data_IF_296314482804
#
_entry.id   IF_296314482804
#
_cell.length_a   1.000
_cell.length_b   1.000
_cell.length_c   1.000
_cell.angle_alpha   90.00
_cell.angle_beta   90.00
_cell.angle_gamma   90.00
#
_symmetry.space_group_name_H-M   'P 1'
#
loop_
_entity.id
_entity.type
_entity.pdbx_description
1 polymer ?
#
# COMPACT_ATOMS: atom_id res chain seq x y z
N UNK A 1 -16.75 -2.35 -15.85
CA UNK A 1 -16.39 -1.19 -14.48
C UNK A 1 -15.26 -1.64 -13.78
N UNK A 2 -15.37 -0.76 -12.85
CA UNK A 2 -13.81 -0.95 -11.90
C UNK A 2 -14.65 -1.04 -10.98
N UNK A 3 -14.30 -2.37 -9.85
CA UNK A 3 -14.54 -2.89 -8.60
C UNK A 3 -13.24 -2.18 -7.79
N UNK A 4 -13.76 -1.73 -6.58
CA UNK A 4 -13.11 -1.23 -5.38
C UNK A 4 -13.91 -1.73 -4.19
N UNK A 5 -12.56 -2.44 -3.14
CA UNK A 5 -12.24 -2.74 -2.41
C UNK A 5 -11.74 -1.48 -1.31
N UNK A 6 -12.35 -0.56 -0.05
CA UNK A 6 -12.10 0.11 0.49
C UNK A 6 -12.31 -0.84 2.05
N UNK A 7 -10.75 -1.00 2.70
CA UNK A 7 -10.39 -1.55 3.58
C UNK A 7 -9.86 -0.65 4.75
N UNK A 8 -10.18 -0.61 5.93
CA UNK A 8 -9.95 0.00 7.31
C UNK A 8 -9.64 -0.56 8.12
N UNK A 9 -8.62 -0.59 9.05
CA UNK A 9 -7.68 -1.14 10.38
C UNK A 9 -8.72 -0.62 11.60
N UNK A 10 -9.20 -1.21 12.56
CA UNK A 10 -9.41 -0.70 14.15
C UNK A 10 -9.40 0.62 14.45
N UNK A 11 -8.30 0.86 14.11
CA UNK A 11 -7.75 2.44 14.70
C UNK A 11 -8.83 3.37 13.70
N UNK A 12 -9.74 3.35 12.57
CA UNK A 12 -10.32 4.36 11.79
C UNK A 12 -10.71 5.38 12.49
N UNK A 13 -10.64 6.14 12.84
CA UNK A 13 -11.99 6.81 13.68
C UNK A 13 -13.01 7.48 13.20
N UNK A 14 -12.68 7.56 11.53
CA UNK A 14 -13.64 7.90 10.61
C UNK A 14 -14.74 6.85 10.13
N UNK A 15 -14.63 5.41 10.26
CA UNK A 15 -15.45 4.53 9.91
C UNK A 15 -17.03 4.81 9.64
N UNK A 16 -17.66 5.46 10.76
CA UNK A 16 -19.15 5.47 10.32
C UNK A 16 -19.50 6.57 9.00
N UNK A 17 -18.45 7.24 9.07
CA UNK A 17 -18.85 8.55 8.22
C UNK A 17 -18.62 8.00 6.85
N UNK A 18 -17.32 7.59 7.17
CA UNK A 18 -16.94 6.50 5.60
C UNK A 18 -17.86 5.51 4.86
N UNK A 19 -18.43 4.92 6.18
CA UNK A 19 -19.73 4.06 5.25
C UNK A 19 -20.63 4.41 5.39
N UNK A 20 -21.11 5.58 5.58
CA UNK A 20 -22.83 6.50 5.39
C UNK A 20 -22.22 6.92 4.08
N UNK A 21 -20.84 7.45 3.37
CA UNK A 21 -20.64 7.97 2.19
C UNK A 21 -20.55 6.55 0.99
N UNK A 22 -20.28 5.88 1.58
CA UNK A 22 -20.17 4.43 0.54
C UNK A 22 -21.10 3.84 0.14
N UNK A 23 -22.05 3.98 0.82
CA UNK A 23 -23.73 4.10 0.85
C UNK A 23 -24.41 4.74 0.49
N UNK A 24 -24.05 5.83 0.18
CA UNK A 24 -24.35 7.32 -0.50
C UNK A 24 -24.59 7.47 -1.73
N UNK A 25 -22.97 6.38 -2.23
CA UNK A 25 -23.02 6.35 -3.54
C UNK A 25 -23.54 5.62 -4.55
N UNK A 26 -24.15 4.37 -3.63
CA UNK A 26 -25.07 3.47 -4.14
C UNK A 26 -24.53 2.27 -5.62
N UNK A 27 -22.57 2.47 -5.31
CA UNK A 27 -22.03 1.72 -6.43
C UNK A 27 -22.00 0.56 -5.94
N UNK A 28 -22.82 -0.42 -6.97
CA UNK A 28 -22.14 -2.24 -6.31
C UNK A 28 -21.39 -2.86 -6.60
N UNK A 29 -20.23 -2.00 -7.17
CA UNK A 29 -18.85 -2.57 -7.57
C UNK A 29 -17.96 -1.87 -6.49
N UNK A 30 -18.53 -1.10 -5.47
CA UNK A 30 -17.62 -0.58 -4.02
C UNK A 30 -18.07 -1.23 -2.77
N UNK A 31 -17.07 -1.62 -2.47
CA UNK A 31 -17.20 -3.10 -1.20
C UNK A 31 -16.45 -2.53 0.12
N UNK A 32 -17.14 -2.29 0.89
CA UNK A 32 -16.12 -2.01 2.54
C UNK A 32 -15.68 -3.44 3.31
N UNK A 33 -14.66 -3.35 3.49
CA UNK A 33 -13.93 -4.65 4.80
C UNK A 33 -13.28 -3.75 5.64
N UNK A 34 -13.75 -4.35 6.93
CA UNK A 34 -13.35 -3.38 7.99
C UNK A 34 -12.18 -4.94 9.27
N UNK A 35 -11.13 -4.37 9.77
CA UNK A 35 -10.63 -5.00 10.16
C UNK A 35 -10.08 -6.92 10.34
N UNK A 36 -9.69 -6.66 8.49
CA UNK A 36 -9.14 -8.20 8.47
C UNK A 36 -7.70 -8.64 8.85
N UNK A 37 -7.66 -9.44 10.04
CA UNK A 37 -6.40 -9.96 10.31
C UNK A 37 -5.39 -10.75 9.33
N UNK A 38 -5.60 -10.34 8.35
CA UNK A 38 -4.98 -10.60 7.55
C UNK A 38 -5.14 -10.07 5.91
N UNK A 39 -4.50 -8.99 5.60
CA UNK A 39 -4.49 -8.12 4.84
C UNK A 39 -4.09 -8.64 3.52
N UNK A 40 -3.30 -9.52 3.35
CA UNK A 40 -2.39 -10.34 1.81
C UNK A 40 -3.85 -11.09 1.57
N UNK A 41 -5.02 -11.49 2.34
CA UNK A 41 -6.31 -11.94 1.29
C UNK A 41 -6.97 -10.92 0.54
N UNK A 42 -7.21 -9.22 1.70
CA UNK A 42 -7.89 -8.43 0.47
C UNK A 42 -6.53 -7.95 -0.35
N UNK A 43 -5.72 -8.33 -0.52
CA UNK A 43 -4.12 -7.71 -1.57
C UNK A 43 -4.72 -8.82 -2.80
N UNK A 44 -5.32 -10.10 -2.39
CA UNK A 44 -5.64 -11.24 -3.70
C UNK A 44 -6.15 -10.47 -4.89
N UNK A 45 -6.00 -11.01 -6.07
CA UNK A 45 -6.72 -10.46 -7.24
C UNK A 45 -7.11 -9.04 -7.29
N UNK A 46 -5.81 -8.22 -6.87
CA UNK A 46 -6.15 -6.47 -6.97
C UNK A 46 -5.10 -6.65 -7.86
N UNK A 47 -5.48 -5.14 -9.04
CA UNK A 47 -5.04 -5.03 -10.05
C UNK A 47 -3.72 -3.52 -9.33
N UNK A 48 -4.24 -2.89 -8.85
CA UNK A 48 -4.08 -1.49 -8.15
C UNK A 48 -4.27 -1.02 -6.94
N UNK A 49 -3.26 -0.64 -5.97
CA UNK A 49 -3.68 -0.51 -4.59
C UNK A 49 -3.60 1.50 -4.91
N UNK A 50 -4.03 1.74 -3.40
CA UNK A 50 -4.17 2.77 -3.19
C UNK A 50 -3.69 3.03 -1.47
N UNK A 51 -2.69 3.39 -0.87
CA UNK A 51 -2.46 3.30 0.26
C UNK A 51 -1.54 4.32 0.88
N UNK A 52 -1.74 4.87 2.41
CA UNK A 52 -0.55 5.69 3.02
C UNK A 52 1.03 4.60 3.23
N UNK A 53 1.88 5.40 3.18
CA UNK A 53 3.46 5.27 3.13
C UNK A 53 3.90 4.89 4.26
N UNK A 54 2.89 3.75 5.12
CA UNK A 54 3.09 2.76 6.27
C UNK A 54 3.39 1.67 5.88
N UNK A 55 3.42 0.39 6.85
CA UNK A 55 4.32 -0.85 6.79
C UNK A 55 3.36 -1.61 5.12
N UNK A 56 1.93 -1.28 5.45
CA UNK A 56 1.19 -2.06 3.97
C UNK A 56 1.75 -2.05 2.74
N UNK A 57 3.15 -0.94 2.60
CA UNK A 57 3.58 -0.99 1.16
C UNK A 57 5.00 -2.25 1.29
N UNK A 58 5.18 -2.95 2.13
CA UNK A 58 5.78 -3.96 2.05
C UNK A 58 5.60 -5.06 1.68
N UNK A 59 4.14 -5.31 2.53
CA UNK A 59 3.00 -6.38 1.61
C UNK A 59 2.46 -6.38 0.29
N UNK A 60 2.39 -5.22 -0.11
CA UNK A 60 2.38 -4.47 -1.62
C UNK A 60 3.61 -5.14 -2.52
N UNK A 61 4.43 -4.17 -2.09
CA UNK A 61 6.06 -4.82 -3.07
C UNK A 61 5.85 -6.54 -2.86
N UNK A 62 5.64 -7.37 -1.71
CA UNK A 62 5.95 -8.13 -1.85
C UNK A 62 5.19 -9.21 -2.61
N UNK A 63 3.71 -8.71 -2.86
CA UNK A 63 2.48 -9.32 -3.76
C UNK A 63 2.95 -8.91 -4.98
N UNK A 64 3.59 -7.60 -5.27
CA UNK A 64 3.96 -7.06 -6.57
C UNK A 64 2.71 -6.41 -7.07
N UNK A 65 2.40 -5.68 -6.08
CA UNK A 65 0.72 -4.49 -6.33
C UNK A 65 1.23 -3.42 -6.80
N UNK A 66 1.30 -3.14 -8.28
CA UNK A 66 1.23 -1.57 -8.29
C UNK A 66 0.47 -0.64 -7.29
N UNK A 67 0.64 0.29 -7.20
CA UNK A 67 0.52 1.02 -6.13
C UNK A 67 0.68 2.16 -6.15
N UNK A 68 -0.52 3.22 -5.66
CA UNK A 68 -0.41 4.81 -5.31
C UNK A 68 0.00 5.01 -4.10
N UNK A 69 1.06 5.37 -3.35
CA UNK A 69 1.27 6.07 -2.46
C UNK A 69 1.07 7.06 -1.80
N UNK A 70 0.64 7.69 -0.97
CA UNK A 70 0.66 9.41 0.06
C UNK A 70 0.97 8.61 1.48
N UNK A 71 2.25 9.73 1.69
CA UNK A 71 2.43 10.11 2.40
C UNK A 71 1.32 11.14 3.51
N UNK A 72 0.86 10.25 4.41
CA UNK A 72 -0.23 11.32 5.37
C UNK A 72 0.58 12.52 6.36
N UNK A 73 2.21 12.44 6.69
CA UNK A 73 2.51 13.49 7.63
C UNK A 73 3.98 13.23 6.85
N UNK A 74 4.98 13.83 7.87
CA UNK A 74 6.75 14.12 7.76
C UNK A 74 7.41 12.74 8.41
N UNK A 75 6.81 11.80 9.34
CA UNK A 75 7.00 10.92 9.48
C UNK A 75 7.30 9.49 8.17
N UNK A 76 6.09 9.59 7.61
CA UNK A 76 6.27 8.52 6.62
C UNK A 76 6.76 8.85 5.35
N UNK A 77 6.96 10.46 5.22
CA UNK A 77 7.30 11.04 3.93
C UNK A 77 9.16 10.40 4.01
N UNK A 78 9.72 9.95 5.53
CA UNK A 78 10.97 9.84 5.97
C UNK A 78 11.22 8.01 5.29
N UNK A 79 10.18 7.52 5.19
CA UNK A 79 10.32 5.89 4.93
C UNK A 79 10.61 5.94 3.15
N UNK A 80 11.88 5.93 2.78
CA UNK A 80 12.46 5.78 1.34
C UNK A 80 11.56 4.52 0.46
N UNK A 81 11.14 3.42 1.22
CA UNK A 81 11.29 2.36 0.81
C UNK A 81 9.61 2.68 -0.08
N UNK A 82 8.72 3.33 -0.29
CA UNK A 82 7.52 3.63 -1.13
C UNK A 82 7.92 4.68 -2.35
N UNK A 83 8.86 4.57 -3.23
CA UNK A 83 9.09 4.88 -4.00
C UNK A 83 9.72 4.58 -5.62
N UNK A 84 9.11 5.21 -6.43
CA UNK A 84 9.16 5.16 -7.87
C UNK A 84 10.28 3.83 -8.26
N UNK A 85 11.60 3.92 -7.74
CA UNK A 85 12.62 2.78 -7.93
C UNK A 85 12.12 1.66 -7.45
N UNK A 86 11.18 1.35 -6.51
CA UNK A 86 10.80 0.48 -5.85
C UNK A 86 9.37 0.25 -6.68
N UNK A 87 8.87 0.37 -7.63
CA UNK A 87 7.63 0.26 -8.05
C UNK A 87 6.36 0.55 -8.02
N UNK A 88 6.40 2.35 -6.75
CA UNK A 88 5.41 2.61 -6.45
C UNK A 88 4.95 4.40 -7.25
N UNK A 89 3.90 4.52 -7.40
CA UNK A 89 3.45 6.07 -7.85
C UNK A 89 3.57 6.45 -6.35
N UNK A 90 4.59 6.86 -5.96
CA UNK A 90 4.62 8.00 -4.89
C UNK A 90 4.31 9.72 -4.90
N UNK A 91 3.07 9.89 -4.21
CA UNK A 91 2.78 11.55 -4.80
C UNK A 91 3.18 12.17 -3.50
N UNK A 92 4.10 11.64 -2.65
CA UNK A 92 4.29 12.52 -1.84
C UNK A 92 3.53 13.28 -0.38
N UNK A 93 3.63 14.22 0.51
CA UNK A 93 2.94 14.15 1.33
C UNK A 93 1.64 15.19 1.37
N UNK A 94 0.76 14.65 1.99
CA UNK A 94 -0.21 15.06 1.38
C UNK A 94 -0.88 16.38 2.46
N UNK A 95 -0.42 17.20 2.72
CA UNK A 95 -0.64 18.82 3.43
C UNK A 95 -1.86 19.01 2.64
N UNK A 96 -2.04 19.34 1.66
CA UNK A 96 -3.23 20.21 0.61
C UNK A 96 -3.63 18.79 -0.28
N UNK A 97 -4.30 18.05 -0.20
CA UNK A 97 -5.40 17.44 -0.74
C UNK A 97 -5.70 17.42 -2.22
N UNK A 98 -4.86 16.57 -3.19
CA UNK A 98 -5.51 17.75 -4.41
C UNK A 98 -5.92 16.13 -5.23
N UNK A 99 -7.13 16.11 -4.86
CA UNK A 99 -7.95 15.37 -5.68
C UNK A 99 -7.82 15.23 -7.26
N UNK A 100 -7.49 16.19 -7.73
CA UNK A 100 -7.24 16.17 -9.48
C UNK A 100 -6.08 15.26 -9.56
N UNK A 101 -5.08 15.59 -8.90
CA UNK A 101 -3.57 14.96 -9.50
C UNK A 101 -3.81 13.42 -8.90
N UNK A 102 -4.55 12.92 -7.69
CA UNK A 102 -4.76 11.28 -7.39
C UNK A 102 -5.59 10.68 -8.32
N UNK A 103 -6.56 11.68 -9.14
CA UNK A 103 -7.87 11.18 -10.29
C UNK A 103 -6.37 10.80 -11.28
N UNK A 104 -5.66 11.52 -11.81
CA UNK A 104 -4.79 11.87 -12.78
C UNK A 104 -4.12 10.76 -12.77
N UNK A 105 -3.27 10.47 -11.91
CA UNK A 105 -2.47 9.20 -11.51
C UNK A 105 -3.11 8.12 -11.44
N UNK A 106 -4.40 7.97 -10.92
CA UNK A 106 -5.16 6.73 -10.99
C UNK A 106 -5.66 6.03 -12.13
N UNK A 107 -6.33 7.21 -12.79
CA UNK A 107 -6.82 7.47 -14.61
C UNK A 107 -5.76 6.72 -15.19
N UNK A 108 -4.39 7.42 -14.83
CA UNK A 108 -3.32 6.52 -15.77
C UNK A 108 -2.81 4.95 -15.80
N UNK A 109 -3.09 5.29 -14.40
CA UNK A 109 -2.53 3.45 -14.32
C UNK A 109 -3.36 2.42 -14.46
N UNK A 110 -5.15 2.98 -14.70
CA UNK A 110 -5.83 2.05 -14.91
C UNK A 110 -6.35 1.89 -16.47
N UNK A 111 -6.05 3.12 -17.22
CA UNK A 111 -6.04 3.02 -18.68
C UNK A 111 -4.85 2.44 -19.67
N UNK A 112 -3.55 2.58 -18.79
CA UNK A 112 -2.30 2.44 -19.64
C UNK A 112 -2.06 0.99 -18.61
N UNK A 113 -1.81 -0.08 -18.99
CA UNK A 113 -1.73 -1.68 -18.79
C UNK A 113 -0.06 -1.28 -18.44
N UNK A 114 0.39 -1.12 -19.40
CA UNK A 114 1.83 -1.26 -19.46
C UNK A 114 2.56 -0.04 -18.36
N UNK A 115 2.09 0.93 -17.75
CA UNK A 115 2.21 2.02 -16.70
C UNK A 115 2.37 0.97 -15.42
N UNK A 116 1.45 0.09 -15.25
CA UNK A 116 1.08 -0.97 -13.99
C UNK A 116 1.98 -2.23 -14.41
N UNK A 117 2.70 -2.58 -15.56
CA UNK A 117 3.47 -3.64 -15.84
C UNK A 117 4.59 -2.71 -15.31
N UNK A 118 5.21 -1.60 -15.44
CA UNK A 118 6.48 -1.11 -15.09
C UNK A 118 6.98 -1.42 -13.48
N UNK A 119 5.67 -0.50 -12.99
CA UNK A 119 5.95 -0.78 -11.70
C UNK A 119 5.79 -2.19 -10.80
N UNK A 120 4.99 -3.07 -11.58
CA UNK A 120 4.94 -5.01 -11.33
C UNK A 120 6.50 -4.72 -11.28
N UNK A 121 7.23 -5.52 -12.69
CA UNK A 121 8.60 -5.48 -12.71
C UNK A 121 9.60 -4.56 -11.88
N UNK A 122 9.37 -3.62 -11.17
CA UNK A 122 10.08 -3.12 -10.62
C UNK A 122 10.01 -3.57 -8.94
N UNK A 123 8.97 -3.89 -8.38
CA UNK A 123 8.33 -4.66 -7.37
C UNK A 123 8.80 -6.17 -7.18
N UNK A 124 8.75 -6.85 -8.40
CA UNK A 124 9.19 -8.05 -8.38
C UNK A 124 11.04 -8.22 -8.43
N UNK A 125 11.72 -7.56 -8.51
CA UNK A 125 13.20 -7.40 -8.71
C UNK A 125 13.31 -7.07 -6.46
N UNK A 126 12.93 -6.53 -5.99
CA UNK A 126 12.92 -6.64 -4.75
C UNK A 126 12.69 -7.93 -4.36
N UNK A 127 14.10 -7.82 -3.43
CA UNK A 127 14.98 -9.23 -2.75
C UNK A 127 14.64 -9.09 -1.29
N UNK A 128 13.68 -9.94 -0.72
CA UNK A 128 13.61 -9.62 0.79
C UNK A 128 14.58 -11.07 1.10
N UNK A 129 16.04 -10.24 1.75
CA UNK A 129 16.37 -11.70 2.19
C UNK A 129 16.06 -11.95 3.59
N UNK A 130 14.74 -12.68 3.86
CA UNK A 130 14.73 -13.08 5.26
C UNK A 130 15.44 -13.93 5.73
N UNK A 131 16.07 -14.72 5.46
CA UNK A 131 17.62 -15.32 5.49
C UNK A 131 18.56 -14.66 6.42
N UNK A 132 19.20 -13.49 5.74
CA UNK A 132 19.85 -12.62 6.37
C UNK A 132 19.09 -11.84 7.46
N UNK A 133 18.07 -11.53 7.22
CA UNK A 133 17.65 -11.11 8.65
C UNK A 133 17.08 -12.01 9.96
N UNK A 134 16.81 -13.50 9.91
CA UNK A 134 16.89 -14.11 10.78
C UNK A 134 17.95 -14.47 11.13
N UNK A 135 19.34 -14.67 10.49
CA UNK A 135 20.95 -14.84 11.08
C UNK A 135 21.64 -13.98 11.52
N UNK A 136 21.50 -12.62 11.12
CA UNK A 136 21.57 -11.25 11.93
C UNK A 136 21.02 -11.15 13.21
N UNK A 137 19.83 -11.28 13.58
CA UNK A 137 19.50 -11.63 15.24
C UNK A 137 19.74 -13.02 15.81
N UNK A 138 19.99 -14.40 15.14
CA UNK A 138 20.67 -14.97 16.14
C UNK A 138 22.10 -15.32 16.23
N UNK A 139 22.61 -14.11 15.30
CA UNK A 139 24.00 -13.73 15.55
C UNK A 139 23.95 -12.57 16.83
N UNK A 140 23.11 -11.77 16.95
CA UNK A 140 23.29 -11.09 18.00
C UNK A 140 22.74 -11.28 19.37
N UNK A 141 21.69 -12.61 19.52
CA UNK A 141 21.37 -13.25 20.74
C UNK A 141 22.26 -14.17 21.35
N UNK A 142 23.44 -14.44 20.24
CA UNK A 142 24.49 -15.65 20.90
C UNK A 142 25.72 -14.59 21.29
N UNK A 143 26.06 -13.71 21.27
CA UNK A 143 26.94 -12.68 21.54
C UNK A 143 26.30 -11.85 22.69
N UNK A 144 25.31 -12.19 23.28
CA UNK A 144 24.64 -11.93 24.64
C UNK A 144 24.63 -13.09 25.82
N UNK A 145 24.83 -13.93 25.21
CA UNK A 145 24.55 -15.45 26.24
C UNK A 145 26.39 -15.36 26.74
N UNK A 146 27.29 -15.13 25.83
CA UNK A 146 28.63 -15.57 26.17
C UNK A 146 29.53 -13.94 27.25
N UNK A 147 28.30 -13.39 27.23
CA UNK A 147 28.94 -11.86 28.16
C UNK A 147 28.23 -11.78 29.53
#
# INVERSE_FOLDING_TARGET
>A
GIAIRVVTGPGYAHRDELVRHIKALGNPLLRFEYATNIMSRMMEGVDLAICSAGRTVYELAHMHIPSIVLAQHEREARHTFARADHGFAYMGIMRKFNAGRLRKVFVELIDEPERRNVLYQRQSRIHFEKAKVVSGILKLLKTEKES
#
